data_IF_102619823368
#
_entry.id   IF_102619823368
#
_cell.length_a   1.000
_cell.length_b   1.000
_cell.length_c   1.000
_cell.angle_alpha   90.00
_cell.angle_beta   90.00
_cell.angle_gamma   90.00
#
_symmetry.space_group_name_H-M   'P 1'
#
loop_
_entity.id
_entity.type
_entity.pdbx_description
1 polymer ?
#
# COMPACT_ATOMS: atom_id res chain seq x y z
N UNK A 1 -16.53 0.17 -5.66
CA UNK A 1 -15.92 0.43 -4.28
C UNK A 1 -17.16 1.54 -4.06
N UNK A 2 -18.21 1.37 -3.12
CA UNK A 2 -18.81 2.61 -3.07
C UNK A 2 -18.75 3.02 -1.15
N UNK A 3 -18.12 1.47 -0.54
CA UNK A 3 -17.92 2.46 0.62
C UNK A 3 -16.99 3.54 1.25
N UNK A 4 -16.77 3.92 2.09
CA UNK A 4 -15.46 4.67 3.06
C UNK A 4 -14.05 3.62 3.13
N UNK A 5 -13.19 4.25 3.70
CA UNK A 5 -12.17 3.39 4.01
C UNK A 5 -12.02 2.29 3.30
N UNK A 6 -12.30 1.99 1.92
CA UNK A 6 -11.38 0.86 0.95
C UNK A 6 -9.80 0.95 0.82
N UNK A 7 -9.48 -0.42 1.14
CA UNK A 7 -8.08 -0.48 1.23
C UNK A 7 -8.17 -1.51 0.40
N UNK A 8 -6.95 -1.85 -1.01
CA UNK A 8 -6.96 -2.87 -1.26
C UNK A 8 -5.22 -3.24 -1.29
N UNK A 9 -4.62 -4.10 -1.57
CA UNK A 9 -3.49 -4.68 -1.11
C UNK A 9 -3.43 -5.80 -2.57
N UNK A 10 -2.77 -5.81 -3.27
CA UNK A 10 -1.79 -6.54 -4.18
C UNK A 10 -3.02 -7.26 -5.07
N UNK A 11 -4.21 -6.87 -5.56
CA UNK A 11 -5.23 -7.19 -6.14
C UNK A 11 -5.14 -6.93 -7.66
N UNK A 12 -5.89 -7.86 -8.48
CA UNK A 12 -6.03 -7.50 -9.86
C UNK A 12 -7.04 -7.34 -10.31
N UNK A 13 -7.12 -5.54 -10.78
CA UNK A 13 -8.76 -5.39 -11.39
C UNK A 13 -8.82 -5.77 -12.55
N UNK A 14 -8.92 -6.24 -13.34
CA UNK A 14 -8.94 -6.38 -14.95
C UNK A 14 -10.54 -6.41 -15.47
N UNK A 15 -10.86 -5.29 -16.86
CA UNK A 15 -11.80 -5.16 -17.12
C UNK A 15 -10.82 -4.62 -18.75
N UNK A 16 -12.13 -4.06 -19.54
CA UNK A 16 -11.47 -3.39 -20.60
C UNK A 16 -11.70 -1.91 -20.77
N UNK A 17 -13.35 -1.36 -20.64
CA UNK A 17 -13.90 -0.29 -19.92
C UNK A 17 -14.47 -0.33 -18.98
N UNK A 18 -14.64 0.87 -17.85
CA UNK A 18 -15.05 1.07 -16.92
C UNK A 18 -14.74 -0.48 -15.55
N UNK A 19 -13.62 -0.25 -15.91
CA UNK A 19 -12.97 -1.20 -14.99
C UNK A 19 -13.04 -1.28 -13.50
N UNK A 20 -12.84 0.20 -13.03
CA UNK A 20 -13.17 0.27 -11.53
C UNK A 20 -13.90 1.74 -11.31
N UNK A 21 -15.57 1.69 -10.79
CA UNK A 21 -15.61 2.62 -10.39
C UNK A 21 -15.11 2.34 -8.86
N UNK A 22 -14.55 3.72 -8.40
CA UNK A 22 -14.04 3.99 -7.04
C UNK A 22 -15.24 4.61 -6.10
N UNK A 23 -15.98 5.56 -6.50
CA UNK A 23 -17.19 5.33 -5.81
C UNK A 23 -17.96 6.83 -6.50
N UNK A 24 -19.34 7.20 -5.45
CA UNK A 24 -20.21 8.30 -6.05
C UNK A 24 -20.14 9.22 -5.19
N UNK A 25 -19.67 9.23 -4.05
CA UNK A 25 -19.70 10.13 -2.59
C UNK A 25 -18.19 10.85 -2.87
N UNK A 26 -18.60 11.79 -2.38
CA UNK A 26 -17.51 13.21 -2.40
C UNK A 26 -16.76 12.72 -1.58
N UNK A 27 -17.11 12.42 0.15
CA UNK A 27 -16.06 12.45 0.81
C UNK A 27 -15.26 10.83 0.81
N UNK A 28 -15.96 10.13 -0.05
CA UNK A 28 -15.45 8.43 0.30
C UNK A 28 -13.63 8.34 0.06
N UNK A 29 -12.92 7.54 0.90
CA UNK A 29 -11.68 7.37 0.61
C UNK A 29 -11.08 6.13 0.26
N UNK A 30 -10.39 5.61 -0.35
CA UNK A 30 -9.61 4.79 -1.09
C UNK A 30 -8.13 4.55 -1.25
N UNK A 31 -7.81 3.69 -0.65
CA UNK A 31 -6.33 3.18 -0.90
C UNK A 31 -6.39 2.09 -1.90
N UNK A 32 -5.26 1.45 -2.75
CA UNK A 32 -4.84 0.52 -3.20
C UNK A 32 -3.37 0.69 -3.22
N UNK A 33 -2.64 -0.60 -3.26
CA UNK A 33 -1.38 -0.49 -3.41
C UNK A 33 -0.43 -1.83 -3.96
N UNK A 34 0.16 -2.19 -4.59
CA UNK A 34 0.45 -2.94 -5.00
C UNK A 34 0.56 -3.28 -5.98
N UNK A 35 -0.97 -3.24 -6.46
CA UNK A 35 -1.74 -3.57 -7.48
C UNK A 35 -1.85 -3.51 -9.08
N UNK A 36 -2.67 -4.60 -9.71
CA UNK A 36 -2.70 -4.74 -11.10
C UNK A 36 -4.19 -3.59 -11.62
N UNK A 37 -4.07 -3.26 -12.11
CA UNK A 37 -5.08 -2.28 -12.81
C UNK A 37 -5.17 -1.97 -14.44
N UNK A 38 -6.39 -2.62 -15.39
CA UNK A 38 -5.70 -3.32 -16.07
C UNK A 38 -7.39 -2.44 -16.80
N UNK A 39 -6.93 -1.97 -18.71
CA UNK A 39 -8.23 -1.39 -19.41
C UNK A 39 -7.64 -0.47 -20.24
N UNK A 40 -8.88 -0.32 -20.74
CA UNK A 40 -8.58 0.42 -22.19
C UNK A 40 -9.15 1.89 -22.53
N UNK A 41 -10.29 2.25 -21.86
CA UNK A 41 -10.85 3.17 -21.47
C UNK A 41 -11.87 3.53 -20.55
N UNK A 42 -11.46 4.31 -19.90
CA UNK A 42 -12.43 5.35 -18.56
C UNK A 42 -12.40 3.91 -17.49
N UNK A 43 -11.10 3.30 -17.42
CA UNK A 43 -10.99 2.22 -16.39
C UNK A 43 -10.76 2.31 -15.13
N UNK A 44 -10.85 3.59 -14.71
CA UNK A 44 -10.15 4.13 -13.41
C UNK A 44 -11.44 5.46 -13.40
N UNK A 45 -12.97 5.47 -12.69
CA UNK A 45 -13.61 6.15 -12.77
C UNK A 45 -14.75 6.68 -11.37
N UNK A 46 -15.61 7.72 -11.24
CA UNK A 46 -16.51 7.99 -10.30
C UNK A 46 -15.43 9.18 -9.60
N UNK A 47 -15.52 9.51 -8.24
CA UNK A 47 -15.45 10.19 -7.23
C UNK A 47 -14.45 9.78 -5.75
N UNK A 48 -14.33 10.92 -4.57
CA UNK A 48 -13.67 10.19 -3.77
C UNK A 48 -12.26 11.17 -3.71
N UNK A 49 -11.08 11.00 -2.69
CA UNK A 49 -10.15 10.67 -2.65
C UNK A 49 -9.43 9.22 -2.76
N UNK A 50 -9.06 9.42 -3.92
CA UNK A 50 -8.07 7.94 -4.43
C UNK A 50 -6.63 8.28 -3.84
N UNK A 51 -6.16 6.98 -3.53
CA UNK A 51 -4.40 7.15 -3.32
C UNK A 51 -4.27 5.62 -4.05
N UNK A 52 -3.52 6.03 -5.45
CA UNK A 52 -2.61 4.74 -5.86
C UNK A 52 -1.10 5.08 -5.70
N UNK A 53 -0.78 3.77 -4.91
CA UNK A 53 0.40 3.73 -4.27
C UNK A 53 1.03 2.29 -5.11
N UNK A 54 2.27 2.51 -5.64
CA UNK A 54 3.19 1.59 -6.46
C UNK A 54 1.87 0.82 -7.62
N UNK A 55 1.03 0.92 -7.85
CA UNK A 55 0.57 0.31 -8.75
C UNK A 55 0.78 -0.05 -10.52
N UNK A 56 0.49 -1.28 -10.87
CA UNK A 56 1.26 -1.18 -12.08
C UNK A 56 -0.36 -0.57 -12.92
N UNK A 57 -0.44 -0.22 -13.95
CA UNK A 57 -2.10 0.43 -14.69
C UNK A 57 -1.34 -0.39 -15.77
N UNK A 58 -1.91 -0.93 -16.48
CA UNK A 58 -1.82 -1.77 -17.91
C UNK A 58 -2.48 -1.10 -18.55
N UNK A 59 -2.37 -1.20 -20.16
CA UNK A 59 -3.10 -0.62 -21.18
C UNK A 59 -3.68 -1.88 -21.73
N UNK A 60 -4.24 -2.34 -22.26
CA UNK A 60 -4.44 -3.36 -23.38
C UNK A 60 -5.19 -3.29 -24.56
N UNK A 61 -5.41 -1.88 -24.71
CA UNK A 61 -5.68 -1.44 -26.71
C UNK A 61 -4.36 -0.50 -26.91
N UNK A 62 -4.27 -0.62 -28.11
CA UNK A 62 -2.94 -0.31 -28.82
C UNK A 62 -2.68 1.19 -28.92
N UNK A 63 -4.20 1.61 -28.65
CA UNK A 63 -4.13 3.12 -29.62
C UNK A 63 -5.49 4.00 -29.14
N UNK A 64 -5.12 4.97 -28.43
CA UNK A 64 -6.89 6.06 -28.00
C UNK A 64 -7.29 5.79 -27.24
N UNK A 65 -6.56 5.02 -25.87
CA UNK A 65 -7.21 4.80 -24.93
C UNK A 65 -7.43 5.73 -23.71
N UNK A 66 -8.12 5.49 -22.28
CA UNK A 66 -7.90 6.57 -21.41
C UNK A 66 -7.88 6.36 -19.97
N UNK A 67 -6.79 6.54 -19.10
CA UNK A 67 -6.31 6.09 -18.06
C UNK A 67 -7.97 6.53 -16.90
N UNK A 68 -8.08 7.76 -16.69
CA UNK A 68 -8.90 7.82 -16.12
C UNK A 68 -9.74 8.36 -16.89
N UNK A 69 -11.39 8.88 -15.82
CA UNK A 69 -12.52 9.58 -16.39
C UNK A 69 -13.48 10.32 -15.07
N UNK A 70 -12.36 10.93 -14.44
CA UNK A 70 -13.25 11.53 -12.76
C UNK A 70 -14.64 12.29 -13.05
N UNK A 71 -15.43 12.47 -12.22
CA UNK A 71 -16.95 13.46 -12.14
C UNK A 71 -16.54 13.88 -11.06
N UNK A 72 -15.40 14.29 -9.78
CA UNK A 72 -15.26 14.88 -8.64
C UNK A 72 -16.02 16.29 -8.72
N UNK A 73 -17.12 16.46 -7.96
CA UNK A 73 -17.94 17.62 -7.03
C UNK A 73 -16.64 18.72 -6.94
N UNK A 74 -16.67 19.91 -7.13
CA UNK A 74 -16.10 21.25 -6.96
C UNK A 74 -15.20 21.06 -5.25
N UNK A 75 -16.50 20.48 -4.22
CA UNK A 75 -15.73 20.40 -2.97
C UNK A 75 -14.75 19.18 -2.74
N UNK A 76 -14.41 18.44 -3.96
CA UNK A 76 -13.28 17.57 -3.35
C UNK A 76 -11.97 17.99 -3.59
N UNK A 77 -11.37 17.74 -2.38
CA UNK A 77 -9.97 18.65 -1.95
C UNK A 77 -9.01 17.59 -2.91
N UNK A 78 -9.47 16.63 -2.91
CA UNK A 78 -7.81 15.54 -3.39
C UNK A 78 -7.69 15.14 -4.42
N UNK A 79 -8.95 14.34 -4.80
CA UNK A 79 -9.38 13.74 -6.11
C UNK A 79 -8.51 12.22 -6.11
N UNK A 80 -7.81 12.14 -7.39
CA UNK A 80 -7.25 10.60 -7.51
C UNK A 80 -5.64 10.77 -7.61
N UNK A 81 -4.67 10.37 -6.77
CA UNK A 81 -3.72 10.29 -6.42
C UNK A 81 -2.82 9.58 -7.11
N UNK A 82 -2.25 9.61 -8.24
CA UNK A 82 -1.52 8.06 -8.57
C UNK A 82 0.78 8.79 -7.72
N UNK A 83 0.73 8.17 -7.16
CA UNK A 83 1.74 7.54 -6.63
C UNK A 83 3.35 6.52 -6.71
N UNK A 84 3.97 7.17 -7.20
CA UNK A 84 5.09 5.98 -7.70
C UNK A 84 4.70 5.04 -8.61
N UNK A 85 3.35 5.01 -9.59
CA UNK A 85 2.85 3.91 -10.23
C UNK A 85 3.87 3.61 -11.47
N UNK A 86 3.66 2.52 -12.21
CA UNK A 86 3.53 2.47 -13.58
C UNK A 86 2.70 2.09 -14.59
N UNK A 87 3.06 2.68 -15.50
CA UNK A 87 1.84 2.77 -16.78
C UNK A 87 2.72 2.09 -17.55
N UNK A 88 2.09 0.41 -18.27
CA UNK A 88 2.61 -0.37 -19.14
C UNK A 88 1.30 -1.11 -19.96
N UNK A 89 2.03 -1.96 -21.16
CA UNK A 89 0.89 -2.66 -22.14
C UNK A 89 1.62 -3.58 -22.00
N UNK A 90 0.87 -4.90 -22.70
CA UNK A 90 1.43 -6.33 -23.10
C UNK A 90 2.07 -6.09 -24.79
N UNK A 91 3.08 -7.29 -24.85
CA UNK A 91 3.79 -7.13 -25.91
C UNK A 91 4.73 -5.97 -25.60
N UNK A 92 4.65 -4.90 -26.75
CA UNK A 92 5.63 -3.69 -26.87
C UNK A 92 4.99 -2.64 -26.42
N UNK A 93 4.89 -1.65 -24.93
CA UNK A 93 4.68 -1.12 -24.44
C UNK A 93 4.80 0.13 -25.41
N UNK A 94 6.23 0.21 -25.57
CA UNK A 94 6.48 1.43 -26.94
C UNK A 94 5.34 1.62 -28.17
N UNK A 95 4.84 0.82 -28.75
CA UNK A 95 3.83 1.23 -29.67
C UNK A 95 2.57 1.33 -29.26
N UNK A 96 2.12 1.42 -27.55
CA UNK A 96 0.97 1.93 -27.53
C UNK A 96 0.61 3.34 -26.80
N UNK A 97 -0.35 3.90 -27.33
CA UNK A 97 -0.75 5.18 -26.82
C UNK A 97 -1.77 5.15 -25.71
N UNK A 98 -1.74 6.07 -24.64
CA UNK A 98 -2.98 6.58 -23.69
C UNK A 98 -2.96 7.40 -23.34
N UNK A 99 -4.03 8.53 -22.87
CA UNK A 99 -4.37 9.86 -22.76
C UNK A 99 -4.36 9.63 -21.08
N UNK A 100 -3.74 9.89 -20.21
CA UNK A 100 -3.67 10.06 -18.71
C UNK A 100 -5.35 9.78 -18.19
N UNK A 101 -5.85 10.62 -18.92
CA UNK A 101 -7.76 10.90 -18.36
C UNK A 101 -8.15 11.91 -19.79
N UNK A 102 -9.63 12.13 -19.42
CA UNK A 102 -10.56 13.26 -20.05
C UNK A 102 -11.59 13.47 -18.55
N UNK A 103 -12.16 14.30 -18.66
CA UNK A 103 -12.88 15.46 -17.93
C UNK A 103 -14.57 14.46 -18.12
N UNK A 104 -15.00 13.36 -16.88
CA UNK A 104 -16.03 12.83 -17.01
C UNK A 104 -17.21 13.81 -16.57
N UNK A 105 -17.13 14.34 -15.96
CA UNK A 105 -17.87 15.75 -15.47
C UNK A 105 -17.67 16.55 -14.15
N UNK A 106 -18.34 17.38 -14.33
CA UNK A 106 -17.97 18.52 -12.66
C UNK A 106 -16.46 19.00 -12.81
N UNK A 107 -15.54 19.23 -11.61
CA UNK A 107 -14.75 19.68 -12.12
C UNK A 107 -13.49 18.83 -11.42
N UNK A 108 -13.07 17.89 -12.28
CA UNK A 108 -12.04 16.14 -12.04
C UNK A 108 -10.56 17.19 -11.41
N UNK A 109 -10.04 16.19 -10.14
CA UNK A 109 -9.00 16.45 -9.76
C UNK A 109 -8.35 15.11 -10.10
N UNK A 110 -6.80 15.04 -10.55
CA UNK A 110 -6.34 13.34 -10.96
C UNK A 110 -4.44 14.36 -10.59
N UNK A 111 -3.57 13.82 -10.17
CA UNK A 111 -2.18 13.96 -10.00
C UNK A 111 -1.23 12.34 -10.43
N UNK A 112 -0.31 12.84 -11.29
CA UNK A 112 0.13 11.54 -11.60
C UNK A 112 1.78 12.04 -10.80
N UNK A 113 2.23 11.51 -9.90
CA UNK A 113 3.56 11.48 -9.19
C UNK A 113 4.14 10.84 -9.16
N UNK A 114 5.58 11.12 -9.68
CA UNK A 114 6.94 9.98 -10.00
C UNK A 114 6.71 8.78 -10.70
N UNK A 115 5.52 8.98 -11.82
CA UNK A 115 5.34 8.06 -12.77
C UNK A 115 5.93 7.71 -13.47
N UNK A 116 5.78 6.02 -13.59
CA UNK A 116 7.36 5.61 -15.06
C UNK A 116 6.49 5.32 -15.95
N UNK A 117 6.71 5.64 -17.50
CA UNK A 117 5.94 5.66 -18.70
C UNK A 117 6.60 4.60 -19.57
N UNK A 118 5.91 3.33 -19.98
CA UNK A 118 6.81 2.60 -20.90
C UNK A 118 5.43 2.83 -21.92
N UNK A 119 4.69 3.41 -22.05
CA UNK A 119 3.84 3.51 -23.16
C UNK A 119 4.05 4.78 -23.54
N UNK A 120 3.46 5.47 -24.93
CA UNK A 120 3.78 6.81 -25.40
C UNK A 120 2.20 7.69 -24.58
N UNK A 121 2.66 8.79 -23.95
CA UNK A 121 1.59 9.82 -23.56
C UNK A 121 1.46 10.90 -24.32
N UNK A 122 0.41 11.14 -24.90
CA UNK A 122 0.73 11.91 -25.62
C UNK A 122 0.89 13.60 -25.45
N UNK A 123 1.78 14.05 -25.94
CA UNK A 123 2.37 16.04 -25.41
C UNK A 123 1.80 16.58 -24.43
N UNK A 124 0.17 16.84 -24.96
CA UNK A 124 -0.76 17.04 -24.43
C UNK A 124 -0.94 16.58 -22.77
N UNK A 125 -0.90 15.54 -22.89
CA UNK A 125 -1.10 14.63 -21.45
C UNK A 125 -2.50 13.63 -21.39
N UNK A 126 -3.32 14.93 -21.64
CA UNK A 126 -4.90 14.71 -20.99
C UNK A 126 -5.81 15.19 -22.43
N UNK A 127 -6.67 14.57 -22.73
CA UNK A 127 -7.86 14.57 -23.72
C UNK A 127 -8.52 15.80 -22.94
N UNK A 128 -8.52 17.09 -23.98
CA UNK A 128 -9.11 18.01 -23.39
C UNK A 128 -10.50 18.49 -23.26
N UNK A 129 -11.36 17.55 -23.73
CA UNK A 129 -13.24 17.05 -24.21
C UNK A 129 -13.93 16.43 -23.28
N UNK A 130 -15.15 16.52 -22.51
CA UNK A 130 -15.64 15.44 -22.31
C UNK A 130 -17.05 15.97 -21.67
N UNK A 131 -17.10 16.20 -20.76
CA UNK A 131 -18.52 16.76 -19.57
C UNK A 131 -18.00 17.58 -18.43
N UNK A 132 -16.81 17.77 -18.52
CA UNK A 132 -16.34 18.43 -17.32
C UNK A 132 -15.02 19.75 -17.30
N UNK A 133 -14.73 20.33 -16.58
CA UNK A 133 -13.83 21.38 -16.35
C UNK A 133 -12.90 20.58 -15.59
N UNK A 134 -12.11 20.23 -15.49
CA UNK A 134 -10.83 20.30 -14.73
C UNK A 134 -10.51 21.20 -13.21
N UNK A 135 -10.32 20.97 -12.23
CA UNK A 135 -9.41 21.81 -11.53
C UNK A 135 -8.62 21.99 -10.95
N UNK A 136 -7.87 20.46 -11.14
CA UNK A 136 -6.65 20.00 -11.18
C UNK A 136 -6.08 19.12 -12.05
N UNK A 137 -5.32 18.89 -12.81
CA UNK A 137 -4.78 17.66 -13.42
C UNK A 137 -3.21 18.30 -13.70
N UNK A 138 -2.47 17.48 -12.88
CA UNK A 138 -0.95 17.77 -13.02
C UNK A 138 -0.23 16.72 -13.03
N UNK A 139 1.05 16.80 -13.08
CA UNK A 139 1.79 15.68 -12.91
C UNK A 139 3.29 16.24 -12.54
N UNK A 140 4.26 15.29 -11.49
CA UNK A 140 5.71 15.44 -11.04
C UNK A 140 6.23 14.57 -11.46
N UNK A 141 7.84 15.25 -11.66
CA UNK A 141 8.65 13.73 -11.93
C UNK A 141 8.06 13.18 -13.08
N UNK A 142 7.46 12.81 -14.20
CA UNK A 142 7.44 11.60 -14.96
C UNK A 142 8.41 11.35 -15.39
N UNK A 143 8.32 9.67 -15.77
CA UNK A 143 9.82 8.95 -16.14
C UNK A 143 9.32 8.37 -17.54
N UNK A 144 10.04 8.28 -18.87
CA UNK A 144 9.88 7.40 -19.55
C UNK A 144 10.37 6.03 -18.92
N UNK A 145 10.00 4.56 -19.72
CA UNK A 145 10.43 3.40 -20.17
C UNK A 145 12.19 3.26 -19.50
N UNK A 146 12.75 3.80 -20.31
CA UNK A 146 14.10 4.15 -19.94
C UNK A 146 14.85 4.84 -18.44
N UNK A 147 13.55 5.75 -17.75
CA UNK A 147 14.07 6.39 -16.68
C UNK A 147 14.49 8.11 -17.11
N UNK A 148 14.45 8.36 -18.09
CA UNK A 148 14.59 9.57 -18.30
C UNK A 148 13.50 10.43 -17.95
N UNK A 149 13.12 11.74 -17.43
CA UNK A 149 12.40 12.89 -17.29
C UNK A 149 11.56 13.38 -18.86
N UNK A 150 10.53 13.04 -18.51
CA UNK A 150 9.57 13.36 -19.75
C UNK A 150 9.64 14.53 -20.07
N UNK A 151 9.24 15.34 -21.09
CA UNK A 151 9.06 17.09 -21.27
C UNK A 151 7.11 17.09 -21.04
N UNK A 152 7.14 17.55 -19.82
CA UNK A 152 6.04 18.10 -19.12
C UNK A 152 5.52 19.69 -20.17
N UNK A 153 6.40 20.18 -20.83
CA UNK A 153 6.15 21.70 -20.55
C UNK A 153 4.61 21.82 -22.24
N UNK A 154 4.73 20.63 -22.59
CA UNK A 154 3.35 20.92 -23.40
C UNK A 154 2.26 20.23 -23.13
N UNK A 155 2.26 20.17 -21.62
CA UNK A 155 0.71 19.52 -20.85
C UNK A 155 -0.12 20.75 -20.96
N UNK A 156 -1.29 20.28 -21.54
CA UNK A 156 -2.65 21.39 -21.58
C UNK A 156 -3.34 21.64 -20.12
N UNK A 157 -3.65 22.83 -20.28
CA UNK A 157 -4.42 23.51 -18.91
C UNK A 157 -5.95 24.34 -19.40
N UNK A 158 -6.14 23.95 -20.51
CA UNK A 158 -7.44 24.48 -21.23
C UNK A 158 -8.26 23.26 -21.16
N UNK A 159 -9.27 23.17 -21.18
CA UNK A 159 -10.50 22.20 -21.25
C UNK A 159 -11.75 22.93 -21.61
N UNK A 160 -12.77 22.22 -22.46
CA UNK A 160 -13.65 22.46 -22.51
C UNK A 160 -15.25 21.24 -23.14
N UNK A 161 -15.99 21.67 -22.86
CA UNK A 161 -17.69 20.66 -23.42
C UNK A 161 -18.25 21.62 -23.97
N UNK A 162 -19.49 20.80 -24.83
CA UNK A 162 -20.59 21.39 -25.22
C UNK A 162 -21.83 21.25 -24.09
N UNK A 163 -22.32 22.21 -23.78
CA UNK A 163 -23.73 22.30 -22.89
C UNK A 163 -25.10 21.75 -23.65
N UNK A 164 -24.59 21.52 -24.80
CA UNK A 164 -26.30 21.31 -25.81
C UNK A 164 -25.49 19.95 -26.77
N UNK A 165 -26.65 19.46 -27.17
CA UNK A 165 -26.29 18.00 -28.14
C UNK A 165 -25.71 18.51 -29.52
N UNK A 166 -25.95 20.35 -29.78
CA UNK A 166 -25.85 20.81 -31.54
C UNK A 166 -24.31 21.14 -31.29
N UNK A 167 -23.07 21.37 -30.23
CA UNK A 167 -22.39 21.98 -30.10
C UNK A 167 -22.13 22.97 -30.44
N UNK A 168 -22.86 23.53 -30.06
CA UNK A 168 -23.10 25.30 -30.46
C UNK A 168 -22.55 25.80 -28.80
N UNK A 169 -22.62 25.38 -27.69
CA UNK A 169 -22.42 26.12 -26.35
C UNK A 169 -21.66 25.34 -25.93
N UNK A 170 -20.25 26.26 -26.51
CA UNK A 170 -18.77 25.65 -25.96
C UNK A 170 -18.51 26.07 -24.71
N UNK A 171 -18.65 25.41 -23.45
CA UNK A 171 -18.03 26.15 -21.96
C UNK A 171 -16.72 25.55 -22.03
N UNK A 172 -15.59 26.85 -21.60
CA UNK A 172 -13.95 26.16 -21.23
C UNK A 172 -13.80 26.89 -20.03
N UNK A 173 -13.37 26.16 -19.09
CA UNK A 173 -12.04 26.44 -18.15
C UNK A 173 -10.81 25.78 -18.24
N UNK A 174 -10.20 26.11 -16.64
CA UNK A 174 -8.43 25.98 -17.08
C UNK A 174 -8.33 25.18 -15.72
N UNK A 175 -7.64 23.96 -16.04
CA UNK A 175 -6.70 23.15 -14.47
C UNK A 175 -5.97 24.04 -13.77
N UNK A 176 -6.20 24.03 -12.45
CA UNK A 176 -4.87 25.25 -12.05
C UNK A 176 -3.74 25.54 -12.67
N UNK A 177 -2.70 24.03 -12.28
CA UNK A 177 -1.78 24.01 -13.63
C UNK A 177 -1.59 22.49 -14.22
N UNK A 178 -0.63 22.23 -14.54
CA UNK A 178 -0.27 21.26 -15.32
C UNK A 178 0.80 20.27 -14.65
N UNK A 179 1.43 21.07 -14.36
CA UNK A 179 2.89 20.64 -13.10
C UNK A 179 2.74 20.88 -12.30
N UNK A 180 3.06 20.11 -11.16
CA UNK A 180 3.34 20.21 -9.81
C UNK A 180 5.42 20.37 -9.20
N UNK A 181 5.32 22.24 -8.61
CA UNK A 181 6.50 22.17 -8.10
C UNK A 181 7.04 20.69 -6.97
N UNK A 182 8.11 20.38 -6.46
CA UNK A 182 8.89 19.23 -5.28
C UNK A 182 7.71 19.43 -4.49
N UNK A 183 7.82 21.02 -3.66
CA UNK A 183 7.06 21.44 -2.15
C UNK A 183 5.30 21.27 -2.54
N UNK A 184 4.94 21.31 -3.62
CA UNK A 184 3.64 20.60 -3.98
C UNK A 184 3.46 19.27 -4.15
N UNK A 185 4.43 18.40 -4.49
CA UNK A 185 4.13 17.10 -4.90
C UNK A 185 4.61 16.53 -3.35
N UNK A 186 5.84 16.93 -2.79
CA UNK A 186 5.30 16.47 -1.15
C UNK A 186 4.39 16.86 -0.25
N UNK A 187 3.30 17.35 -0.68
CA UNK A 187 2.39 17.24 0.09
C UNK A 187 0.64 16.01 0.00
N UNK A 188 1.49 15.41 -1.09
CA UNK A 188 0.30 14.43 -1.54
C UNK A 188 0.65 13.24 -1.13
N UNK A 189 0.71 12.93 0.46
CA UNK A 189 1.18 11.92 1.40
C UNK A 189 -0.10 10.80 1.54
N UNK A 190 -0.02 9.68 2.19
CA UNK A 190 -1.51 8.91 1.95
C UNK A 190 -2.06 9.47 3.69
N UNK A 191 -1.27 9.99 4.37
CA UNK A 191 -1.63 10.66 5.37
C UNK A 191 -2.32 11.93 5.41
N UNK A 192 -1.96 12.81 4.69
CA UNK A 192 -2.69 14.03 4.30
C UNK A 192 -3.93 14.03 3.43
N UNK A 193 -4.23 12.58 2.70
CA UNK A 193 -5.37 12.97 1.40
C UNK A 193 -5.91 12.08 2.04
N UNK A 194 -6.08 11.15 2.49
CA UNK A 194 -7.03 10.10 3.28
C UNK A 194 -6.97 9.91 4.74
N UNK A 195 -6.78 10.56 6.09
CA UNK A 195 -6.79 10.61 7.24
C UNK A 195 -8.05 11.22 7.26
N UNK A 196 -8.39 11.76 6.42
CA UNK A 196 -10.07 12.42 7.62
C UNK A 196 -9.72 13.37 8.64
N UNK A 197 -11.45 13.05 8.92
CA UNK A 197 -11.53 13.81 10.90
C UNK A 197 -10.88 12.73 11.65
N UNK A 198 -11.12 11.30 11.12
CA UNK A 198 -11.03 10.03 11.88
C UNK A 198 -9.65 9.27 11.73
N UNK A 199 -8.50 10.21 11.31
CA UNK A 199 -7.36 9.77 11.26
C UNK A 199 -7.00 8.57 10.65
N UNK A 200 -7.51 7.97 9.63
CA UNK A 200 -7.57 7.09 8.95
C UNK A 200 -6.07 6.36 8.23
N UNK A 201 -5.69 5.56 8.57
CA UNK A 201 -4.08 5.15 8.06
C UNK A 201 -4.15 4.22 7.20
N UNK A 202 -4.73 3.85 6.16
CA UNK A 202 -4.61 2.51 5.08
C UNK A 202 -3.07 1.89 5.25
N UNK A 203 -1.71 2.81 4.97
CA UNK A 203 -0.48 2.17 4.93
C UNK A 203 -0.26 1.15 5.93
N UNK A 204 -1.06 1.51 7.28
CA UNK A 204 -0.79 0.01 8.48
C UNK A 204 -1.73 -0.74 7.75
N UNK A 205 -2.07 -1.36 6.80
CA UNK A 205 -2.79 -2.19 6.62
C UNK A 205 -1.93 -3.57 5.84
N UNK A 206 -0.67 -2.90 5.49
CA UNK A 206 0.15 -3.83 4.75
C UNK A 206 1.69 -4.04 5.31
N UNK A 207 1.63 -3.86 7.15
CA UNK A 207 2.07 -3.59 8.14
C UNK A 207 1.58 -5.12 8.83
N UNK A 208 2.30 -6.55 8.52
CA UNK A 208 2.08 -7.46 9.77
C UNK A 208 1.80 -6.86 11.11
N UNK A 209 1.04 -7.35 11.88
CA UNK A 209 1.50 -7.15 13.48
C UNK A 209 2.72 -7.81 13.93
N UNK A 210 3.50 -7.51 15.04
CA UNK A 210 4.16 -8.07 15.90
C UNK A 210 3.49 -9.10 15.99
N UNK A 211 4.74 -10.25 16.23
CA UNK A 211 4.33 -11.85 16.76
C UNK A 211 3.99 -11.45 18.07
N UNK A 212 3.17 -12.10 18.96
CA UNK A 212 2.68 -12.43 20.05
C UNK A 212 3.41 -13.13 20.83
N UNK A 213 4.00 -12.51 21.93
CA UNK A 213 4.55 -12.65 23.12
C UNK A 213 3.93 -14.09 24.56
N UNK A 214 3.76 -15.05 23.38
CA UNK A 214 2.59 -16.72 23.90
C UNK A 214 3.41 -16.66 25.49
N UNK A 215 2.78 -16.97 26.19
CA UNK A 215 2.89 -18.28 27.57
C UNK A 215 1.93 -19.11 27.43
N UNK A 216 2.46 -20.08 28.18
CA UNK A 216 1.24 -21.15 28.32
C UNK A 216 1.33 -21.52 29.75
N UNK A 217 0.29 -21.70 30.44
CA UNK A 217 -0.32 -21.53 31.53
C UNK A 217 -1.24 -22.52 31.86
N UNK A 218 -1.21 -23.88 32.38
CA UNK A 218 -1.96 -24.82 32.47
C UNK A 218 -2.46 -25.33 30.96
N UNK A 219 -3.66 -25.62 31.08
CA UNK A 219 -4.52 -25.26 29.57
C UNK A 219 -4.92 -24.05 28.89
N UNK A 220 -4.20 -22.85 29.72
CA UNK A 220 -4.28 -21.76 28.66
C UNK A 220 -3.11 -20.83 28.06
N UNK A 221 -3.65 -20.74 27.00
CA UNK A 221 -2.41 -19.49 26.33
C UNK A 221 -2.96 -17.97 26.60
N UNK A 222 -1.64 -17.52 26.80
CA UNK A 222 -1.89 -16.13 27.61
C UNK A 222 -0.64 -15.11 26.57
N UNK A 223 -0.88 -13.89 26.33
CA UNK A 223 -0.29 -12.73 25.51
C UNK A 223 -0.70 -11.41 25.97
N UNK A 224 0.32 -10.80 25.92
CA UNK A 224 -0.09 -8.95 26.00
C UNK A 224 -0.84 -8.69 24.44
N UNK A 225 -1.60 -7.38 24.84
CA UNK A 225 -2.50 -7.40 23.30
C UNK A 225 -1.37 -6.73 22.52
N UNK A 226 -1.03 -7.33 20.99
CA UNK A 226 -0.66 -7.04 20.24
C UNK A 226 -1.06 -5.19 19.53
N UNK A 227 -0.62 -4.23 19.15
CA UNK A 227 -0.31 -3.00 18.80
C UNK A 227 -1.35 -3.62 17.22
N UNK A 228 -2.64 -2.81 16.81
CA UNK A 228 -3.33 -2.99 15.89
C UNK A 228 -4.10 -4.75 15.19
N UNK A 229 -3.57 -5.44 16.20
CA UNK A 229 -4.47 -7.01 16.42
C UNK A 229 -5.88 -6.27 16.58
N UNK A 230 -6.49 -6.94 15.52
CA UNK A 230 -8.29 -7.49 15.97
C UNK A 230 -8.49 -8.47 16.33
N UNK A 231 -7.83 -10.08 16.37
CA UNK A 231 -8.13 -11.05 16.42
C UNK A 231 -6.71 -11.89 16.60
N UNK A 232 -6.67 -12.99 16.87
CA UNK A 232 -5.19 -13.97 16.64
C UNK A 232 -6.17 -15.29 16.79
N UNK A 233 -5.00 -15.75 15.48
CA UNK A 233 -5.46 -17.55 15.20
C UNK A 233 -4.45 -18.35 15.98
N UNK A 234 -5.12 -19.55 16.75
CA UNK A 234 -4.14 -20.16 17.58
C UNK A 234 -4.37 -21.59 16.51
N UNK A 235 -3.20 -22.23 16.52
CA UNK A 235 -2.24 -23.22 15.83
C UNK A 235 -1.56 -24.19 16.60
N UNK A 236 -2.19 -25.28 16.54
CA UNK A 236 -1.24 -27.07 16.84
C UNK A 236 -0.52 -27.91 15.65
N UNK A 237 0.73 -27.50 15.57
CA UNK A 237 1.44 -27.33 14.51
C UNK A 237 0.84 -26.75 13.38
N UNK A 238 0.70 -26.97 12.15
CA UNK A 238 0.07 -26.15 11.22
C UNK A 238 -1.39 -26.43 11.07
N UNK A 239 -2.39 -26.86 11.86
CA UNK A 239 -3.76 -27.29 12.10
C UNK A 239 -4.14 -25.89 12.87
N UNK A 240 -5.03 -25.17 12.28
CA UNK A 240 -5.61 -23.98 13.02
C UNK A 240 -7.23 -24.73 13.80
N UNK A 241 -6.90 -24.54 15.23
CA UNK A 241 -7.26 -24.64 16.43
C UNK A 241 -7.98 -24.08 16.72
N UNK A 242 -8.20 -22.67 16.20
CA UNK A 242 -9.36 -21.45 16.79
C UNK A 242 -8.64 -20.34 16.53
N UNK A 243 -9.97 -19.25 17.15
CA UNK A 243 -10.05 -17.85 16.86
C UNK A 243 -10.10 -16.83 18.27
N UNK A 244 -9.53 -15.95 18.53
CA UNK A 244 -10.15 -15.35 19.92
C UNK A 244 -9.59 -13.70 19.35
N UNK A 245 -10.84 -12.63 19.90
CA UNK A 245 -10.25 -11.63 20.23
C UNK A 245 -9.75 -10.82 21.44
N UNK A 246 -9.55 -12.15 22.26
CA UNK A 246 -9.21 -11.77 23.82
C UNK A 246 -7.42 -12.71 23.86
N UNK A 247 -6.99 -11.94 24.11
CA UNK A 247 -4.99 -12.19 24.64
C UNK A 247 -4.95 -13.48 25.53
N UNK A 248 -6.06 -14.45 25.29
CA UNK A 248 -6.15 -15.89 25.99
C UNK A 248 -6.94 -16.58 24.53
N UNK A 249 -6.59 -17.71 25.30
CA UNK A 249 -7.19 -19.16 24.87
C UNK A 249 -7.04 -20.43 25.57
N UNK A 250 -7.90 -20.70 25.86
CA UNK A 250 -8.35 -22.07 26.28
C UNK A 250 -7.96 -23.51 25.42
N UNK A 251 -6.70 -24.19 25.25
CA UNK A 251 -6.34 -25.52 24.55
C UNK A 251 -7.59 -26.45 24.61
N UNK A 252 -7.66 -27.24 24.07
CA UNK A 252 -8.78 -28.30 24.03
C UNK A 252 -7.20 -29.46 23.98
N UNK A 253 -8.20 -30.37 25.01
CA UNK A 253 -7.48 -31.68 25.53
C UNK A 253 -6.28 -32.39 24.50
N UNK A 254 -7.24 -32.77 23.30
CA UNK A 254 -6.63 -33.02 22.64
C UNK A 254 -4.72 -32.56 21.51
N UNK A 255 -4.63 -31.44 21.75
CA UNK A 255 -3.87 -30.55 21.83
C UNK A 255 -2.91 -29.91 23.00
N UNK A 256 -3.18 -30.20 23.81
CA UNK A 256 -2.37 -29.78 25.11
C UNK A 256 -0.76 -29.90 24.91
N UNK A 257 -0.20 -31.30 24.54
CA UNK A 257 1.19 -31.69 23.87
C UNK A 257 1.42 -31.00 22.55
N UNK A 258 1.35 -30.56 22.16
CA UNK A 258 1.22 -29.99 20.76
C UNK A 258 2.05 -28.87 20.50
N UNK A 259 2.97 -28.64 19.60
CA UNK A 259 3.74 -27.22 19.60
C UNK A 259 2.40 -26.16 18.94
N UNK A 260 2.33 -25.53 19.76
CA UNK A 260 1.30 -24.29 20.06
C UNK A 260 1.64 -23.09 19.45
N UNK A 261 1.02 -22.17 18.71
CA UNK A 261 1.62 -21.14 18.64
C UNK A 261 0.85 -19.80 18.40
N UNK A 262 0.64 -18.40 18.05
CA UNK A 262 -0.62 -17.62 18.22
C UNK A 262 0.12 -16.61 17.09
N UNK A 263 -1.04 -16.31 16.11
CA UNK A 263 -0.42 -15.03 15.08
C UNK A 263 -1.82 -14.09 15.94
N UNK A 264 -1.11 -12.76 15.16
CA UNK A 264 -1.91 -11.80 15.36
C UNK A 264 -2.74 -11.49 14.26
N UNK A 265 -3.54 -10.96 14.37
CA UNK A 265 -4.43 -10.53 12.63
C UNK A 265 -4.69 -9.18 13.11
N UNK A 266 -4.52 -8.44 11.70
CA UNK A 266 -4.70 -7.16 11.62
C UNK A 266 -6.53 -7.04 11.15
N UNK A 267 -7.07 -5.61 10.83
CA UNK A 267 -8.33 -5.17 10.63
C UNK A 267 -7.91 -5.64 8.69
N UNK A 268 -7.43 -6.05 8.49
CA UNK A 268 -7.01 -6.68 6.53
C UNK A 268 -6.15 -7.62 6.81
N UNK A 269 -6.61 -8.59 7.52
CA UNK A 269 -6.26 -10.29 7.17
C UNK A 269 -5.20 -10.23 7.34
N UNK A 270 -3.92 -9.27 7.58
CA UNK A 270 -2.53 -10.07 7.74
C UNK A 270 -2.21 -10.42 8.60
N UNK A 271 -1.72 -11.49 8.42
CA UNK A 271 -1.01 -12.34 9.89
C UNK A 271 0.66 -12.29 10.11
N UNK A 272 0.59 -11.88 11.65
CA UNK A 272 1.91 -11.60 12.49
C UNK A 272 2.93 -12.79 12.28
N UNK A 273 4.49 -12.60 12.32
CA UNK A 273 5.00 -13.98 12.28
C UNK A 273 4.14 -15.13 13.74
N UNK A 274 4.60 -15.86 13.42
CA UNK A 274 4.18 -17.12 14.65
C UNK A 274 4.87 -16.20 16.26
N UNK A 275 3.76 -16.21 17.31
CA UNK A 275 4.21 -16.56 18.83
C UNK A 275 4.14 -17.77 18.89
N UNK A 276 5.96 -18.21 19.65
CA UNK A 276 5.68 -20.01 19.96
C UNK A 276 5.37 -19.84 21.20
N UNK A 277 4.08 -20.74 22.04
CA UNK A 277 4.21 -20.58 23.48
C UNK A 277 5.55 -21.38 24.25
N UNK A 278 5.86 -20.24 25.25
CA UNK A 278 6.75 -20.95 26.29
C UNK A 278 6.20 -21.19 27.38
N UNK A 279 6.80 -22.47 28.00
CA UNK A 279 6.19 -23.06 29.17
C UNK A 279 6.73 -21.94 30.58
N UNK A 280 5.52 -21.99 31.05
CA UNK A 280 5.89 -21.06 32.55
C UNK A 280 6.29 -22.10 33.27
N UNK A 281 7.43 -21.93 33.47
CA UNK A 281 8.02 -23.16 34.70
C UNK A 281 8.09 -22.38 35.89
N UNK A 282 6.78 -21.41 36.19
CA UNK A 282 7.20 -20.93 37.72
C UNK A 282 8.47 -20.13 38.26
N UNK A 283 9.42 -20.48 37.41
CA UNK A 283 10.64 -19.84 37.95
C UNK A 283 10.77 -18.88 37.16
N UNK A 284 10.42 -17.01 37.98
CA UNK A 284 11.04 -15.99 36.71
C UNK A 284 12.18 -15.98 35.88
N UNK A 285 11.92 -15.57 34.59
CA UNK A 285 13.46 -15.95 33.99
C UNK A 285 13.36 -14.56 34.87
N UNK A 286 14.92 -14.38 35.68
CA UNK A 286 15.65 -13.82 35.85
C UNK A 286 15.89 -13.05 34.37
N UNK A 287 15.37 -11.76 34.19
CA UNK A 287 15.45 -10.63 32.93
C UNK A 287 17.31 -10.99 32.93
N UNK A 288 17.21 -11.69 31.32
CA UNK A 288 18.63 -11.65 30.98
C UNK A 288 19.12 -10.18 30.19
N UNK A 289 19.53 -9.36 31.42
CA UNK A 289 19.64 -8.25 30.87
C UNK A 289 20.88 -8.81 29.82
N UNK A 290 21.15 -8.53 28.53
CA UNK A 290 21.65 -8.19 27.56
C UNK A 290 22.67 -7.80 28.08
N UNK A 291 24.15 -7.75 28.76
CA UNK A 291 25.02 -7.54 28.81
C UNK A 291 25.63 -7.16 27.08
N UNK A 292 25.51 -6.18 26.82
CA UNK A 292 25.98 -5.72 25.75
C UNK A 292 27.68 -5.44 25.51
N UNK A 293 27.84 -5.42 26.13
CA UNK A 293 29.30 -4.84 26.59
C UNK A 293 30.34 -6.10 27.32
N UNK A 294 30.11 -7.39 26.80
CA UNK A 294 31.01 -8.60 27.64
C UNK A 294 31.89 -8.72 26.96
N UNK A 295 32.82 -7.86 26.29
CA UNK A 295 33.91 -8.80 25.20
C UNK A 295 34.91 -9.62 26.04
N UNK A 296 34.31 -10.44 27.14
CA UNK A 296 35.27 -11.35 27.53
C UNK A 296 35.52 -12.90 26.11
N UNK A 297 36.32 -13.62 26.75
CA UNK A 297 36.68 -14.68 25.84
C UNK A 297 36.18 -16.16 26.99
N UNK A 298 35.60 -17.11 26.35
CA UNK A 298 35.23 -18.09 27.19
C UNK A 298 35.20 -19.32 26.90
N UNK A 299 35.25 -20.23 27.75
CA UNK A 299 35.39 -21.96 27.42
C UNK A 299 34.04 -22.31 26.84
N UNK A 300 33.99 -23.52 27.12
CA UNK A 300 32.61 -24.24 26.78
C UNK A 300 31.73 -24.64 27.32
N UNK A 301 32.54 -24.47 28.67
CA UNK A 301 31.90 -24.42 30.19
C UNK A 301 31.61 -23.02 30.84
N UNK A 302 31.88 -22.07 29.97
CA UNK A 302 31.16 -20.64 30.32
C UNK A 302 31.82 -19.70 30.92
N UNK A 303 33.01 -19.99 31.45
CA UNK A 303 34.34 -19.52 31.95
C UNK A 303 35.13 -18.68 31.27
N UNK A 304 35.44 -17.60 32.14
CA UNK A 304 36.21 -16.75 31.25
C UNK A 304 37.71 -17.18 31.01
N UNK A 305 38.18 -17.03 30.03
CA UNK A 305 39.62 -17.49 29.63
C UNK A 305 40.37 -16.22 28.99
N UNK A 306 42.02 -16.53 29.12
CA UNK A 306 42.67 -15.57 28.16
C UNK A 306 42.05 -15.46 26.74
N UNK A 307 42.19 -14.73 26.05
CA UNK A 307 42.06 -15.23 24.31
C UNK A 307 42.86 -15.62 23.76
N UNK A 308 44.55 -15.80 24.21
CA UNK A 308 45.26 -16.77 24.04
C UNK A 308 45.26 -18.49 24.22
N UNK A 309 44.31 -18.59 24.95
CA UNK A 309 43.76 -20.11 25.60
C UNK A 309 42.98 -20.89 24.03
N UNK A 310 43.97 -22.05 23.88
CA UNK A 310 43.90 -23.14 22.70
C UNK A 310 42.40 -23.71 23.33
N UNK A 311 41.79 -24.10 22.13
CA UNK A 311 40.76 -25.22 22.29
C UNK A 311 39.47 -24.03 21.74
N UNK A 312 38.36 -24.53 21.52
CA UNK A 312 37.36 -23.72 21.33
C UNK A 312 36.88 -22.90 22.40
N UNK A 313 36.61 -21.47 22.07
CA UNK A 313 36.32 -20.50 23.01
C UNK A 313 35.06 -19.55 22.16
N UNK A 314 34.54 -19.33 23.04
CA UNK A 314 33.44 -18.27 22.34
C UNK A 314 33.52 -16.77 22.94
N UNK A 315 33.02 -15.54 21.81
CA UNK A 315 33.76 -14.52 21.96
C UNK A 315 32.84 -13.79 21.14
N UNK A 316 32.21 -12.82 21.54
CA UNK A 316 30.92 -11.77 20.90
C UNK A 316 29.65 -13.14 20.52
N UNK A 317 29.16 -13.76 21.41
CA UNK A 317 28.42 -14.72 20.79
C UNK A 317 28.97 -16.09 19.53
N UNK A 318 30.25 -15.59 18.92
CA UNK A 318 31.33 -16.71 18.02
C UNK A 318 31.19 -17.56 18.40
N UNK A 319 31.83 -18.86 18.06
CA UNK A 319 32.38 -19.98 18.27
C UNK A 319 33.58 -19.67 17.37
N UNK A 320 34.83 -19.79 18.15
CA UNK A 320 36.11 -19.57 17.70
C UNK A 320 36.95 -20.51 18.06
N UNK A 321 37.70 -21.24 17.04
CA UNK A 321 38.68 -22.03 17.47
C UNK A 321 40.06 -21.91 17.23
N UNK A 322 40.50 -21.57 18.72
CA UNK A 322 42.29 -21.11 19.22
C UNK A 322 43.04 -22.40 18.82
N UNK A 323 43.89 -22.29 17.69
CA UNK A 323 44.94 -23.61 17.65
C UNK A 323 46.13 -23.28 18.54
#
# INVERSE_FOLDING_TARGET
TLGDRVALNKVGLLSYQDTWLTTTKLNNRHYIKDSWIEGAVDFIYGQGNVYLDQDTINIVRKSGGYIVAPNHPKETTWGYVFMNNVITAPGNPAETDVWLGRPWHDTPITQFINTRSYVKIPAAGWYPTMGGLPKLWAEYNTMDGDGNPVDLSHRITEYYYYADGDKTQKVTGHSEKAVLSAEEAARYTVKNVLSGSDGWQPTLLCEACEAPVVKKINATLEWEKVPYAISYVVTAGDEVIGFTEKTSFEVPAAYQDAVLRVQAVNEYGGLSAYGKASLSTGIDEIAVQQRSDDKGWYNMMGMKVSATSKGILIHQQKKIIAK
#
